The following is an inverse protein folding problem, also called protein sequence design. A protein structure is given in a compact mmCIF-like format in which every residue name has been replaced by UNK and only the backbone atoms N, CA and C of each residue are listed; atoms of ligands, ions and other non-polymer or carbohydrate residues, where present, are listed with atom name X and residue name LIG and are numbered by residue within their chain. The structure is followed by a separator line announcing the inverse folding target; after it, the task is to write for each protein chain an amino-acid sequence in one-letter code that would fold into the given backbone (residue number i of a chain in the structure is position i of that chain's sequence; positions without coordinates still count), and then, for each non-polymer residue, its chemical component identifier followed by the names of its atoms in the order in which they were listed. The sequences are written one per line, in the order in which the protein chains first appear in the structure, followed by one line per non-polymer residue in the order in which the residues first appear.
data_IF_350434920026
#
_entry.id   IF_350434920026
#
_cell.length_a   1.000
_cell.length_b   1.000
_cell.length_c   1.000
_cell.angle_alpha   90.00
_cell.angle_beta   90.00
_cell.angle_gamma   90.00
#
_symmetry.space_group_name_H-M   'P 1'
#
loop_
_entity.id
_entity.type
_entity.pdbx_description
1 polymer ?
#
# COMPACT_ATOMS: atom_id res chain seq x y z
N UNK A 1 -1.16 19.14 -8.51
CA UNK A 1 -0.81 18.11 -9.65
C UNK A 1 -1.62 17.10 -9.30
N UNK A 2 -2.29 16.99 -10.21
CA UNK A 2 -3.36 15.86 -9.82
C UNK A 2 -2.87 14.62 -11.31
N UNK A 3 -2.33 13.66 -10.71
CA UNK A 3 -2.25 12.22 -11.30
C UNK A 3 -3.26 11.97 -12.18
N UNK A 4 -3.40 11.51 -13.60
CA UNK A 4 -4.55 11.29 -14.05
C UNK A 4 -4.56 9.31 -13.77
N UNK A 5 -5.63 9.11 -13.66
CA UNK A 5 -6.18 7.81 -12.98
C UNK A 5 -5.72 7.05 -14.66
N UNK A 6 -5.35 7.29 -15.42
CA UNK A 6 -4.90 6.59 -17.48
C UNK A 6 -3.82 6.26 -16.61
N UNK A 7 -2.92 6.94 -16.37
CA UNK A 7 -1.41 6.31 -16.40
C UNK A 7 -0.91 5.61 -15.01
N UNK A 8 -1.95 5.14 -14.32
CA UNK A 8 -1.84 3.58 -13.30
C UNK A 8 -2.16 2.40 -14.11
N UNK A 9 -2.80 2.38 -14.74
CA UNK A 9 -3.20 1.64 -16.02
C UNK A 9 -2.27 0.43 -16.75
N UNK A 10 -1.52 1.25 -17.21
CA UNK A 10 -0.47 0.78 -18.14
C UNK A 10 0.81 0.24 -18.20
N UNK A 11 1.16 0.37 -16.37
CA UNK A 11 2.65 0.05 -16.09
C UNK A 11 3.60 0.52 -16.10
N UNK A 12 3.29 1.38 -16.84
CA UNK A 12 4.10 2.08 -17.64
C UNK A 12 4.73 3.65 -16.66
N UNK A 13 6.01 3.85 -15.95
CA UNK A 13 6.67 4.48 -15.44
C UNK A 13 5.57 5.86 -15.87
N UNK A 14 5.26 6.75 -14.92
CA UNK A 14 4.70 8.12 -15.49
C UNK A 14 5.67 9.06 -16.44
N UNK A 15 5.27 8.94 -17.76
CA UNK A 15 5.65 9.59 -19.00
C UNK A 15 5.59 11.75 -18.46
N UNK A 16 6.71 12.25 -17.38
CA UNK A 16 6.09 13.62 -17.61
C UNK A 16 6.47 14.13 -18.62
N UNK A 17 5.66 14.06 -19.31
CA UNK A 17 5.90 14.89 -20.92
C UNK A 17 5.86 16.99 -20.30
N UNK A 18 6.76 17.26 -20.52
CA UNK A 18 6.98 19.04 -20.69
C UNK A 18 7.30 19.37 -19.43
N UNK A 19 8.11 18.71 -19.00
CA UNK A 19 9.06 19.19 -17.80
C UNK A 19 10.47 19.81 -18.23
N UNK A 20 10.80 20.92 -17.70
CA UNK A 20 12.21 21.55 -18.00
C UNK A 20 13.46 20.47 -17.78
N UNK A 21 14.46 20.22 -18.41
CA UNK A 21 15.76 19.45 -18.01
C UNK A 21 15.66 19.69 -16.44
N UNK A 22 15.82 20.64 -15.79
CA UNK A 22 16.40 21.24 -14.43
C UNK A 22 14.99 20.61 -13.85
N UNK A 23 13.68 20.40 -14.08
CA UNK A 23 12.28 19.95 -13.26
C UNK A 23 12.84 18.42 -13.55
N UNK A 24 13.08 17.94 -14.58
CA UNK A 24 13.51 16.77 -14.48
C UNK A 24 14.50 15.83 -13.71
N UNK A 25 15.96 17.06 -13.61
CA UNK A 25 16.58 16.55 -13.10
C UNK A 25 16.39 16.62 -11.27
N UNK A 26 15.64 17.74 -11.22
CA UNK A 26 14.93 17.85 -9.45
C UNK A 26 14.13 16.59 -9.34
N UNK A 27 13.09 16.39 -10.30
CA UNK A 27 12.92 14.43 -9.86
C UNK A 27 13.66 14.16 -9.80
N UNK A 28 14.73 13.47 -10.74
CA UNK A 28 15.31 12.28 -10.71
C UNK A 28 16.12 12.42 -9.47
N UNK A 29 16.31 13.70 -8.87
CA UNK A 29 17.15 13.74 -7.24
C UNK A 29 16.27 13.29 -6.05
N UNK A 30 14.55 13.58 -6.31
CA UNK A 30 13.70 13.73 -5.72
C UNK A 30 13.48 11.81 -5.36
N UNK A 31 13.81 11.22 -6.18
CA UNK A 31 14.01 9.67 -6.69
C UNK A 31 15.22 9.19 -5.98
N UNK A 32 16.24 9.89 -5.95
CA UNK A 32 17.35 9.48 -4.92
C UNK A 32 16.86 8.49 -3.75
N UNK A 33 17.73 7.31 -4.10
CA UNK A 33 17.52 6.35 -2.45
C UNK A 33 18.37 7.23 -1.72
N UNK A 34 17.25 7.46 -0.25
CA UNK A 34 17.84 7.76 1.26
C UNK A 34 19.03 7.16 1.18
N UNK A 35 20.20 8.22 1.75
CA UNK A 35 21.59 7.68 2.22
C UNK A 35 21.52 6.94 2.96
N UNK A 36 22.31 5.90 2.73
CA UNK A 36 22.32 4.45 2.72
C UNK A 36 22.79 4.46 4.63
N UNK A 37 23.15 4.91 5.03
CA UNK A 37 22.92 5.33 6.52
C UNK A 37 21.82 5.50 7.17
N UNK A 38 20.47 5.64 6.56
CA UNK A 38 19.09 5.77 7.12
C UNK A 38 18.48 3.90 6.77
N UNK A 39 19.16 3.52 6.04
CA UNK A 39 18.28 1.79 5.97
C UNK A 39 19.52 0.88 5.95
N UNK A 40 18.19 -0.18 7.13
CA UNK A 40 19.50 -1.12 6.79
C UNK A 40 18.98 -1.93 5.83
N UNK A 41 20.07 -1.99 4.94
CA UNK A 41 19.82 -2.83 3.76
C UNK A 41 20.76 -4.35 3.69
N UNK A 42 19.95 -5.15 3.63
CA UNK A 42 20.56 -6.34 3.14
C UNK A 42 21.27 -6.30 2.16
N UNK A 43 22.28 -7.43 2.75
CA UNK A 43 22.87 -7.29 1.17
C UNK A 43 23.46 -9.11 0.94
N UNK A 44 22.30 -10.29 1.02
CA UNK A 44 22.58 -11.14 0.71
C UNK A 44 21.97 -11.66 -0.92
N UNK A 45 22.02 -12.63 -1.44
CA UNK A 45 21.77 -12.99 -2.78
C UNK A 45 20.44 -13.73 -3.07
N UNK A 46 20.10 -14.06 -1.46
CA UNK A 46 18.80 -15.09 -1.44
C UNK A 46 17.68 -14.07 -0.74
N UNK A 47 16.17 -14.53 -0.95
CA UNK A 47 15.54 -13.87 0.12
C UNK A 47 15.56 -14.53 1.85
N UNK A 48 15.14 -13.17 2.20
CA UNK A 48 15.49 -13.28 4.14
C UNK A 48 14.64 -13.31 4.45
N UNK A 49 13.43 -14.21 4.99
CA UNK A 49 11.82 -13.69 5.54
C UNK A 49 12.68 -13.73 7.21
N UNK A 50 11.45 -12.61 7.40
CA UNK A 50 11.47 -11.91 8.88
C UNK A 50 10.36 -12.40 9.65
N UNK A 51 9.00 -12.80 8.74
CA UNK A 51 8.21 -13.18 9.73
C UNK A 51 7.35 -13.38 8.22
N UNK A 52 6.57 -14.26 8.98
CA UNK A 52 5.23 -15.23 8.13
C UNK A 52 3.95 -14.84 9.03
N UNK A 53 3.16 -14.98 8.72
CA UNK A 53 1.75 -15.17 8.98
C UNK A 53 0.64 -15.83 7.84
N UNK A 54 -0.18 -16.77 8.50
CA UNK A 54 -1.29 -17.30 7.45
C UNK A 54 -2.64 -16.87 8.06
N UNK A 55 -3.26 -16.57 7.41
CA UNK A 55 -4.97 -15.79 7.65
C UNK A 55 -5.54 -17.19 6.37
N UNK A 56 -6.73 -17.86 7.26
CA UNK A 56 -7.49 -18.67 6.64
C UNK A 56 -9.46 -17.94 6.79
N UNK A 57 -9.61 -17.85 5.42
CA UNK A 57 -10.65 -17.33 5.35
C UNK A 57 -11.88 -18.75 5.45
N UNK A 58 -13.07 -19.14 6.16
CA UNK A 58 -13.63 -20.05 5.70
C UNK A 58 -15.45 -19.55 6.01
N UNK A 59 -16.19 -20.43 5.34
CA UNK A 59 -17.71 -19.78 5.75
C UNK A 59 -18.26 -19.30 4.45
N UNK A 60 -19.10 -18.67 4.50
CA UNK A 60 -19.59 -17.49 3.88
C UNK A 60 -21.03 -18.45 2.93
N UNK A 61 -21.47 -17.38 2.42
CA UNK A 61 -22.40 -17.79 1.29
C UNK A 61 -22.55 -17.06 0.03
N UNK A 62 -22.63 -18.31 -0.92
CA UNK A 62 -22.17 -18.18 -2.27
C UNK A 62 -22.69 -17.47 -3.25
N UNK A 63 -23.78 -16.54 -2.92
CA UNK A 63 -24.67 -16.08 -3.41
C UNK A 63 -23.89 -14.31 -2.98
N UNK A 64 -23.28 -14.27 -2.04
CA UNK A 64 -22.50 -12.81 -1.80
C UNK A 64 -21.02 -13.18 -1.99
N UNK A 65 -20.61 -13.64 -3.40
CA UNK A 65 -19.40 -14.02 -3.33
C UNK A 65 -18.25 -13.20 -3.34
N UNK A 66 -18.11 -12.39 -3.46
CA UNK A 66 -16.84 -11.54 -3.15
C UNK A 66 -16.70 -11.45 -1.38
N UNK A 67 -17.56 -11.17 -0.51
CA UNK A 67 -16.87 -11.06 0.87
C UNK A 67 -18.38 -11.44 1.67
N UNK A 68 -17.68 -12.97 2.56
CA UNK A 68 -18.74 -13.48 3.28
C UNK A 68 -17.74 -14.47 4.16
N UNK A 69 -18.15 -15.02 5.44
CA UNK A 69 -17.11 -15.99 6.06
C UNK A 69 -16.75 -15.33 7.35
N UNK A 70 -15.82 -15.94 7.35
CA UNK A 70 -14.97 -15.16 9.02
C UNK A 70 -13.14 -15.23 8.60
N UNK A 71 -12.41 -14.34 8.30
CA UNK A 71 -10.92 -14.48 8.15
C UNK A 71 -10.07 -15.03 9.43
N UNK A 72 -9.46 -15.69 10.08
CA UNK A 72 -8.19 -15.90 10.98
C UNK A 72 -7.19 -15.87 10.90
N UNK A 73 -6.45 -15.47 11.52
CA UNK A 73 -4.99 -15.33 11.83
C UNK A 73 -4.61 -16.95 12.30
N UNK A 74 -3.76 -17.86 12.41
CA UNK A 74 -2.70 -18.99 12.97
C UNK A 74 -2.44 -18.56 13.87
N UNK A 75 -2.03 -17.22 14.44
CA UNK A 75 -2.05 -17.06 16.04
C UNK A 75 -3.31 -16.26 16.76
N UNK A 76 -4.37 -16.00 16.15
CA UNK A 76 -5.40 -15.91 16.82
C UNK A 76 -5.59 -14.37 16.79
N UNK A 77 -4.52 -13.51 16.65
CA UNK A 77 -5.11 -12.19 16.78
C UNK A 77 -5.64 -11.40 15.86
N UNK A 78 -6.13 -11.57 14.66
CA UNK A 78 -6.69 -11.72 13.82
C UNK A 78 -7.72 -12.21 13.75
N UNK A 79 -9.31 -11.66 14.11
CA UNK A 79 -10.68 -12.69 13.79
C UNK A 79 -11.97 -11.51 13.42
N UNK A 80 -12.27 -11.58 11.97
CA UNK A 80 -13.02 -10.73 11.85
C UNK A 80 -14.13 -11.32 11.23
N UNK A 81 -15.58 -11.30 10.64
CA UNK A 81 -16.58 -11.11 10.07
C UNK A 81 -16.56 -10.10 8.32
N UNK A 82 -16.48 -11.02 7.42
CA UNK A 82 -16.80 -10.51 6.00
C UNK A 82 -17.85 -10.57 5.68
N UNK A 83 -18.43 -9.38 5.18
CA UNK A 83 -19.48 -8.82 4.54
C UNK A 83 -19.02 -8.12 3.42
N UNK A 84 -20.06 -8.22 2.62
CA UNK A 84 -20.23 -7.59 1.11
C UNK A 84 -20.78 -6.02 1.30
N UNK A 85 -20.42 -5.10 0.99
CA UNK A 85 -20.78 -3.40 1.27
C UNK A 85 -21.72 -3.68 0.93
N UNK A 86 -23.05 -2.29 1.50
CA UNK A 86 -24.19 -2.12 1.34
C UNK A 86 -24.04 -1.67 -0.09
N UNK A 87 -22.98 -0.97 -0.62
CA UNK A 87 -22.50 -0.09 -1.87
C UNK A 87 -22.67 -1.16 -3.10
N UNK A 88 -22.31 -1.97 -2.72
CA UNK A 88 -22.22 -3.18 -3.61
C UNK A 88 -23.56 -3.91 -3.50
N UNK A 89 -24.29 -3.86 -3.07
CA UNK A 89 -26.14 -4.56 -2.47
C UNK A 89 -25.61 -5.73 -1.78
N UNK A 90 -24.80 -5.87 -0.59
CA UNK A 90 -24.63 -6.43 0.50
C UNK A 90 -25.51 -6.23 1.77
N UNK A 91 -25.18 -7.14 2.49
CA UNK A 91 -26.16 -7.06 3.91
C UNK A 91 -25.01 -6.05 4.74
N UNK A 92 -23.80 -5.39 4.07
CA UNK A 92 -22.77 -4.93 5.39
C UNK A 92 -22.90 -5.31 6.60
N UNK A 93 -22.50 -4.68 7.44
CA UNK A 93 -22.07 -5.11 8.95
C UNK A 93 -20.85 -6.17 9.51
N UNK A 94 -19.89 -5.98 8.26
CA UNK A 94 -18.74 -6.46 8.81
C UNK A 94 -17.96 -5.74 7.80
N UNK A 95 -16.39 -6.63 7.71
CA UNK A 95 -15.12 -5.79 7.08
C UNK A 95 -15.10 -6.61 5.49
N UNK A 96 -14.91 -6.03 4.80
CA UNK A 96 -14.62 -6.78 3.36
C UNK A 96 -12.70 -6.33 2.98
N UNK A 97 -12.71 -6.87 1.86
CA UNK A 97 -11.01 -7.15 1.11
C UNK A 97 -10.65 -5.63 1.25
N UNK A 98 -11.22 -4.98 0.45
CA UNK A 98 -10.71 -3.53 0.77
C UNK A 98 -10.44 -2.71 1.34
N UNK A 99 -10.98 -2.90 2.81
CA UNK A 99 -10.86 -2.20 3.95
C UNK A 99 -9.57 -2.73 4.38
N UNK A 100 -9.31 -4.16 4.41
CA UNK A 100 -8.14 -5.11 4.31
C UNK A 100 -6.71 -4.41 4.05
N UNK A 101 -7.39 -4.76 2.72
CA UNK A 101 -6.17 -3.86 2.01
C UNK A 101 -5.74 -2.86 2.29
N UNK A 102 -6.69 -1.53 2.66
CA UNK A 102 -6.32 -0.39 3.18
C UNK A 102 -5.82 -0.22 4.62
N UNK A 103 -6.22 -0.91 5.28
CA UNK A 103 -5.72 -1.08 6.91
C UNK A 103 -4.28 -1.48 6.97
N UNK A 104 -4.07 -2.51 5.80
CA UNK A 104 -2.85 -3.03 5.69
C UNK A 104 -1.34 -2.05 4.78
N UNK A 105 -2.32 -1.26 4.20
CA UNK A 105 -1.45 -0.19 3.85
C UNK A 105 -0.91 0.79 4.60
N UNK A 106 -2.05 0.89 4.99
CA UNK A 106 -1.95 2.34 6.13
C UNK A 106 -0.60 2.10 7.28
N UNK A 107 -0.98 1.08 8.10
CA UNK A 107 0.08 0.49 8.87
C UNK A 107 0.99 0.40 8.52
N UNK A 108 0.98 -0.53 7.13
CA UNK A 108 2.67 -0.69 7.09
C UNK A 108 3.22 0.91 6.70
N UNK A 109 2.45 1.84 5.67
CA UNK A 109 3.44 2.95 5.51
C UNK A 109 3.51 3.97 6.62
N UNK A 110 2.37 3.77 7.62
CA UNK A 110 2.68 4.79 8.86
C UNK A 110 3.79 4.19 9.91
N UNK A 111 4.65 2.85 9.57
CA UNK A 111 5.07 2.16 10.83
C UNK A 111 6.43 2.66 9.92
N UNK A 112 6.58 2.54 8.57
CA UNK A 112 7.76 2.36 7.69
C UNK A 112 7.90 4.18 7.78
N UNK A 113 7.23 5.38 7.98
CA UNK A 113 7.32 6.32 8.22
C UNK A 113 7.95 7.02 9.40
N UNK A 114 7.34 6.87 10.46
CA UNK A 114 7.96 6.28 11.80
C UNK A 114 9.64 5.57 11.97
N UNK A 115 9.46 4.86 11.60
CA UNK A 115 11.00 4.03 11.29
C UNK A 115 12.22 5.14 10.86
N UNK A 116 11.84 5.79 9.80
CA UNK A 116 12.41 6.66 9.27
C UNK A 116 12.68 7.79 9.67
N UNK A 117 11.56 8.67 10.11
CA UNK A 117 11.67 9.86 10.91
C UNK A 117 12.01 9.67 12.40
N UNK A 118 12.34 8.69 12.98
CA UNK A 118 13.03 7.98 14.38
C UNK A 118 14.72 8.03 14.42
N UNK A 119 14.98 7.48 13.04
CA UNK A 119 16.60 7.70 12.57
C UNK A 119 16.36 8.52 12.11
N UNK A 120 15.89 10.16 11.56
CA UNK A 120 16.77 11.00 11.05
C UNK A 120 16.52 11.67 12.50
N UNK A 121 15.30 11.51 13.64
CA UNK A 121 15.75 12.51 14.33
C UNK A 121 14.65 12.92 14.77
N UNK A 122 13.21 12.52 13.93
CA UNK A 122 12.22 13.97 13.77
C UNK A 122 11.25 13.27 14.72
N UNK A 123 10.71 13.78 15.63
CA UNK A 123 9.57 13.73 16.38
C UNK A 123 8.03 14.19 15.27
N UNK A 124 7.60 12.58 15.00
CA UNK A 124 6.23 12.60 14.44
C UNK A 124 4.74 12.82 15.41
N UNK A 125 4.70 14.45 15.40
CA UNK A 125 3.53 14.16 16.38
C UNK A 125 2.45 14.44 15.84
N UNK A 126 1.05 13.37 16.01
CA UNK A 126 -0.27 13.73 15.31
C UNK A 126 0.04 13.46 13.97
N UNK A 127 1.20 12.65 13.41
CA UNK A 127 1.13 11.65 12.20
C UNK A 127 0.04 11.04 11.64
N UNK A 128 -0.86 11.11 10.80
CA UNK A 128 -1.72 10.38 10.44
C UNK A 128 -1.29 9.62 8.65
N UNK A 129 -1.94 8.56 8.53
CA UNK A 129 -1.72 7.82 7.06
C UNK A 129 -2.74 7.37 6.77
N UNK A 130 -3.82 7.91 5.79
CA UNK A 130 -5.13 7.35 5.45
C UNK A 130 -4.78 6.84 3.96
N UNK A 131 -5.27 5.40 4.11
CA UNK A 131 -5.30 4.34 2.29
C UNK A 131 -6.87 4.73 2.22
N UNK A 132 -7.22 5.00 1.32
CA UNK A 132 -8.31 4.95 0.29
C UNK A 132 -8.04 4.20 -0.62
N UNK A 133 -8.71 2.87 -1.05
CA UNK A 133 -8.83 1.93 -1.76
C UNK A 133 -10.33 1.74 -2.76
N UNK A 134 -10.06 2.36 -4.07
CA UNK A 134 -11.32 1.90 -4.65
C UNK A 134 -11.33 0.46 -5.73
N UNK A 135 -12.56 -0.36 -5.39
CA UNK A 135 -12.54 -1.32 -6.28
C UNK A 135 -13.42 -1.18 -7.40
N UNK A 136 -13.01 -1.32 -8.59
CA UNK A 136 -13.40 -0.68 -9.95
C UNK A 136 -13.31 -1.56 -11.14
N UNK A 137 -13.53 -1.54 -12.50
CA UNK A 137 -13.43 -2.41 -13.43
C UNK A 137 -12.07 -1.25 -14.26
N UNK A 138 -11.26 -2.21 -14.75
CA UNK A 138 -9.91 -1.98 -15.48
C UNK A 138 -10.72 -1.54 -17.12
N UNK A 139 -10.57 -0.37 -17.55
CA UNK A 139 -11.14 -0.19 -19.27
C UNK A 139 -10.28 -0.55 -20.47
N UNK A 140 -9.17 -1.70 -20.10
CA UNK A 140 -8.06 -2.10 -20.97
C UNK A 140 -8.73 -3.82 -20.86
N UNK A 141 -9.20 -4.30 -20.31
CA UNK A 141 -9.72 -5.79 -19.81
C UNK A 141 -10.93 -6.27 -19.77
N UNK A 142 -11.78 -5.23 -19.17
CA UNK A 142 -12.94 -5.12 -18.01
C UNK A 142 -13.33 -6.23 -16.72
N UNK A 143 -12.17 -6.31 -16.60
CA UNK A 143 -11.64 -6.60 -15.16
C UNK A 143 -11.84 -6.33 -14.14
N UNK A 144 -12.08 -6.88 -12.91
CA UNK A 144 -11.86 -5.91 -11.77
C UNK A 144 -10.40 -5.58 -11.37
N UNK A 145 -10.43 -4.81 -10.55
CA UNK A 145 -9.07 -3.96 -10.51
C UNK A 145 -9.04 -3.14 -9.20
N UNK A 146 -8.15 -2.53 -8.20
CA UNK A 146 -7.76 -1.93 -7.56
C UNK A 146 -7.12 -0.70 -7.88
N UNK A 147 -7.57 0.29 -7.25
CA UNK A 147 -6.85 1.71 -7.18
C UNK A 147 -7.00 2.07 -6.20
N UNK A 148 -5.70 2.62 -5.41
CA UNK A 148 -5.19 3.24 -4.04
C UNK A 148 -4.47 4.37 -3.95
N UNK A 149 -5.24 5.04 -3.55
CA UNK A 149 -4.77 6.78 -3.01
C UNK A 149 -4.10 6.47 -1.59
N UNK A 150 -2.78 7.12 -1.35
CA UNK A 150 -2.16 7.33 0.32
C UNK A 150 -2.21 8.56 0.47
N UNK A 151 -2.98 9.19 1.70
CA UNK A 151 -2.77 10.64 2.01
C UNK A 151 -1.94 10.26 3.04
N UNK A 152 -1.04 11.80 3.54
CA UNK A 152 -0.27 11.39 4.73
C UNK A 152 -0.65 13.17 5.43
N UNK A 153 -0.62 13.17 6.51
CA UNK A 153 -0.57 14.59 7.27
C UNK A 153 0.40 14.55 8.23
N UNK A 154 0.94 15.62 8.32
CA UNK A 154 2.44 15.85 8.76
C UNK A 154 1.84 17.29 9.18
N UNK A 155 1.66 17.73 10.05
CA UNK A 155 0.74 19.04 10.55
C UNK A 155 2.01 19.73 10.80
N UNK A 156 3.15 18.89 12.02
CA UNK A 156 4.27 20.04 12.44
C UNK A 156 5.31 19.96 11.94
N UNK A 157 5.71 19.10 10.59
CA UNK A 157 6.63 19.35 9.94
C UNK A 157 6.86 20.57 8.50
N UNK A 158 8.02 21.12 8.87
CA UNK A 158 8.27 21.92 7.38
C UNK A 158 7.83 20.85 6.10
N UNK A 159 7.52 21.56 5.32
CA UNK A 159 6.98 20.95 4.10
C UNK A 159 7.69 20.39 2.89
N UNK A 160 9.35 20.85 2.86
CA UNK A 160 10.26 20.16 2.41
C UNK A 160 10.80 19.12 2.95
N UNK A 161 10.51 19.13 4.21
CA UNK A 161 11.02 17.83 5.60
C UNK A 161 10.21 16.92 4.91
N UNK A 162 9.05 17.12 5.11
CA UNK A 162 7.96 15.77 5.04
C UNK A 162 7.04 15.46 3.95
N UNK A 163 7.92 16.24 2.44
CA UNK A 163 8.32 15.36 1.42
C UNK A 163 9.20 14.54 1.05
N UNK A 164 10.70 15.44 1.79
CA UNK A 164 11.25 14.55 1.66
C UNK A 164 11.59 12.98 2.49
N UNK A 165 10.89 12.74 3.56
CA UNK A 165 10.40 11.71 4.70
C UNK A 165 9.31 10.86 3.49
N UNK A 166 8.26 11.48 3.02
CA UNK A 166 7.09 10.94 2.27
C UNK A 166 7.64 9.65 1.28
N UNK A 167 8.93 10.41 0.56
CA UNK A 167 9.24 9.91 -0.79
C UNK A 167 10.26 8.56 -0.31
N UNK A 168 11.11 9.18 0.46
CA UNK A 168 11.70 8.14 1.59
C UNK A 168 10.85 6.58 2.36
N UNK A 169 9.59 7.05 2.87
CA UNK A 169 8.81 6.41 2.98
C UNK A 169 8.48 5.37 2.40
N UNK A 170 7.78 5.96 0.98
CA UNK A 170 7.14 4.96 -0.46
C UNK A 170 8.14 4.02 -0.47
N UNK A 171 9.64 4.66 -0.65
CA UNK A 171 11.05 3.51 -1.21
C UNK A 171 10.92 2.32 -0.34
N UNK A 172 10.81 2.62 1.12
CA UNK A 172 11.07 1.44 2.08
C UNK A 172 9.81 0.67 2.61
N UNK A 173 8.31 1.21 2.48
CA UNK A 173 7.17 0.95 2.28
C UNK A 173 7.16 -1.05 1.42
N UNK A 174 6.84 -1.89 2.32
CA UNK A 174 6.78 -3.12 1.35
C UNK A 174 5.78 -3.21 0.43
N UNK A 175 4.23 -2.29 0.90
CA UNK A 175 3.18 -2.41 0.51
C UNK A 175 3.26 -1.20 -0.58
N UNK A 176 3.92 -0.22 -0.57
CA UNK A 176 4.15 0.98 -1.79
C UNK A 176 5.00 0.20 -3.02
N UNK A 177 6.01 -0.79 -2.62
CA UNK A 177 7.36 -1.23 -3.64
C UNK A 177 6.71 -2.72 -4.08
N UNK A 178 5.05 -3.28 -3.42
CA UNK A 178 4.32 -4.26 -4.48
C UNK A 178 3.42 -3.65 -5.05
N UNK A 179 2.70 -2.18 -4.44
CA UNK A 179 2.03 -1.88 -4.96
C UNK A 179 2.80 -1.41 -7.05
N UNK A 180 3.77 -1.02 -6.76
CA UNK A 180 4.66 -0.70 -7.98
C UNK A 180 5.22 -1.94 -8.70
N UNK A 181 5.72 -2.80 -8.15
CA UNK A 181 6.08 -3.66 -8.85
C UNK A 181 5.68 -5.16 -9.17
N UNK A 182 4.51 -5.62 -8.12
CA UNK A 182 3.74 -6.81 -7.73
C UNK A 182 4.31 -7.63 -6.69
N UNK A 183 4.18 -8.35 -6.82
CA UNK A 183 4.61 -9.67 -5.62
C UNK A 183 4.54 -11.10 -5.82
N UNK A 184 5.59 -11.46 -5.81
CA UNK A 184 5.79 -12.88 -5.94
C UNK A 184 4.34 -13.69 -4.80
N UNK A 185 3.60 -14.22 -5.64
CA UNK A 185 2.43 -15.21 -5.81
C UNK A 185 2.76 -16.51 -6.09
N UNK A 186 1.79 -17.49 -5.43
CA UNK A 186 2.16 -18.77 -5.78
C UNK A 186 0.58 -19.53 -5.46
N UNK A 187 -0.08 -19.24 -6.23
CA UNK A 187 -1.45 -20.28 -6.25
C UNK A 187 -1.27 -21.70 -6.95
N UNK A 188 -1.71 -22.44 -5.49
CA UNK A 188 -1.84 -23.85 -5.39
C UNK A 188 -3.15 -24.73 -5.02
N UNK A 189 -3.40 -25.87 -5.99
CA UNK A 189 -4.66 -26.24 -5.05
C UNK A 189 -4.13 -27.20 -4.25
N UNK A 190 -4.61 -27.16 -3.01
CA UNK A 190 -4.55 -28.33 -1.69
C UNK A 190 -5.82 -28.95 -1.61
N UNK A 191 -5.43 -30.61 -1.46
CA UNK A 191 -6.10 -31.53 -1.45
C UNK A 191 -7.37 -30.90 -0.62
#
# INVERSE_FOLDING_TARGET
MTVSAAALAAGAAPSYTGLSPLQETALKNRLAPPPITMLDKYVGDEFEPLYSTTVRVSGGEARHGRASGVARSDDGNLELALRLPAALGGPGGGTNPEQLFAAGFAACFHGALNLLATRAGIALDDATVDAAVTFGRDPVDGLYTLVAEIRIDLPRLPRATAEELIRNTERICPYAKMARQGIVCVVALVR
#
